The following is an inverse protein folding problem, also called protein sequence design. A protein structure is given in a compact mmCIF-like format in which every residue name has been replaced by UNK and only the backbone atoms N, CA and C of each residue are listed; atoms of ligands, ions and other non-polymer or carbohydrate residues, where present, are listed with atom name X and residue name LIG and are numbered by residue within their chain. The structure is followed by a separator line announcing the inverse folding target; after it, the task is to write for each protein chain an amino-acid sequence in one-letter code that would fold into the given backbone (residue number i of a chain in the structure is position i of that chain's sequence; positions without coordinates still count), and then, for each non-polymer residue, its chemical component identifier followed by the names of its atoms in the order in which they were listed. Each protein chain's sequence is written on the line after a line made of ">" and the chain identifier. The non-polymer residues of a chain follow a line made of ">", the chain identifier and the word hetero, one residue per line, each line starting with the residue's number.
data_IF_789278915278
#
_entry.id   IF_789278915278
#
_cell.length_a   1.000
_cell.length_b   1.000
_cell.length_c   1.000
_cell.angle_alpha   90.00
_cell.angle_beta   90.00
_cell.angle_gamma   90.00
#
_symmetry.space_group_name_H-M   'P 1'
#
loop_
_entity.id
_entity.type
_entity.pdbx_description
1 polymer ?
#
# COMPACT_ATOMS: atom_id res chain seq x y z
N UNK A 1 -48.48 -23.21 18.66
CA UNK A 1 -46.95 -23.67 18.32
C UNK A 1 -46.89 -22.41 17.95
N UNK A 2 -46.36 -21.47 18.70
CA UNK A 2 -45.15 -20.01 18.37
C UNK A 2 -44.00 -20.42 17.91
N UNK A 3 -43.64 -20.89 16.78
CA UNK A 3 -42.38 -20.64 16.05
C UNK A 3 -41.59 -19.35 16.55
N UNK A 4 -40.63 -19.76 17.68
CA UNK A 4 -39.65 -17.97 17.95
C UNK A 4 -38.38 -17.75 16.57
N UNK A 5 -38.80 -17.37 15.91
CA UNK A 5 -37.61 -17.13 14.70
C UNK A 5 -36.68 -15.91 15.69
N UNK A 6 -35.63 -16.55 16.15
CA UNK A 6 -34.01 -15.73 16.78
C UNK A 6 -34.05 -15.50 15.36
N UNK A 7 -34.02 -13.63 15.03
CA UNK A 7 -32.98 -13.21 14.14
C UNK A 7 -31.85 -12.57 14.91
N UNK A 8 -30.95 -13.86 14.56
CA UNK A 8 -29.14 -13.38 14.72
C UNK A 8 -28.86 -12.47 13.85
N UNK A 9 -29.26 -11.70 14.43
CA UNK A 9 -28.54 -10.17 14.01
C UNK A 9 -27.06 -9.98 13.88
N UNK A 10 -26.06 -11.02 13.00
CA UNK A 10 -24.63 -10.88 13.00
C UNK A 10 -24.20 -9.71 12.79
N UNK A 11 -24.36 -8.56 13.93
CA UNK A 11 -23.49 -7.39 13.47
C UNK A 11 -22.09 -7.64 13.25
N UNK A 12 -21.81 -7.83 12.04
CA UNK A 12 -20.66 -7.39 11.71
C UNK A 12 -20.55 -5.86 11.64
N UNK A 13 -19.28 -6.24 12.78
CA UNK A 13 -18.75 -4.34 13.09
C UNK A 13 -17.47 -4.94 11.91
N UNK A 14 -18.02 -3.77 10.88
CA UNK A 14 -17.09 -3.44 9.91
C UNK A 14 -15.84 -2.40 10.58
N UNK A 15 -15.06 -2.81 11.31
CA UNK A 15 -13.86 -2.62 12.03
C UNK A 15 -13.35 -1.61 10.73
N UNK A 16 -13.60 -0.40 10.24
CA UNK A 16 -13.22 0.80 9.17
C UNK A 16 -11.77 0.94 10.03
N UNK A 17 -11.02 0.00 10.13
CA UNK A 17 -9.62 0.46 10.44
C UNK A 17 -8.98 1.05 9.43
N UNK A 18 -9.35 2.09 8.98
CA UNK A 18 -8.70 3.19 8.21
C UNK A 18 -7.63 3.88 8.71
N UNK A 19 -6.47 3.69 8.47
CA UNK A 19 -5.13 4.08 8.96
C UNK A 19 -4.18 3.19 10.02
N UNK A 20 -4.43 2.06 9.38
CA UNK A 20 -4.15 0.70 10.86
C UNK A 20 -2.92 0.66 9.67
N UNK A 21 -1.71 0.98 10.31
CA UNK A 21 -0.37 0.63 9.43
C UNK A 21 0.02 -0.82 10.12
N UNK A 22 0.10 -1.51 8.82
CA UNK A 22 0.37 -2.80 8.77
C UNK A 22 1.43 -3.32 7.90
N UNK A 23 2.74 -4.24 8.11
CA UNK A 23 3.58 -4.44 7.46
C UNK A 23 2.62 -5.87 6.61
N UNK A 24 2.47 -5.08 5.14
CA UNK A 24 1.91 -6.42 3.74
C UNK A 24 3.07 -6.68 3.27
N UNK A 25 4.38 -6.57 3.31
CA UNK A 25 5.40 -7.14 2.52
C UNK A 25 5.80 -8.80 2.61
N UNK A 26 5.44 -9.46 1.32
CA UNK A 26 5.53 -10.73 1.70
C UNK A 26 6.48 -11.28 0.69
N UNK A 27 7.77 -11.34 0.81
CA UNK A 27 8.81 -11.19 -0.23
C UNK A 27 8.20 -12.65 -1.59
N UNK A 28 7.86 -13.35 -1.18
CA UNK A 28 7.37 -14.68 -2.60
C UNK A 28 5.77 -13.65 -3.04
N UNK A 29 5.20 -13.14 -2.72
CA UNK A 29 4.15 -12.41 -3.12
C UNK A 29 4.64 -11.31 -4.12
N UNK A 30 5.84 -10.37 -3.52
CA UNK A 30 6.86 -9.72 -4.44
C UNK A 30 7.13 -10.31 -5.13
N UNK A 31 7.77 -11.25 -5.53
CA UNK A 31 8.33 -11.65 -6.47
C UNK A 31 7.86 -12.21 -7.10
N UNK A 32 6.53 -12.76 -7.26
CA UNK A 32 5.27 -13.00 -7.62
C UNK A 32 5.05 -11.78 -8.80
N UNK A 33 4.43 -10.41 -8.04
CA UNK A 33 4.35 -9.36 -8.85
C UNK A 33 5.36 -8.48 -9.64
N UNK A 34 6.54 -8.96 -9.11
CA UNK A 34 7.48 -8.83 -10.67
C UNK A 34 7.64 -9.28 -11.38
N UNK A 35 7.45 -10.52 -11.62
CA UNK A 35 7.32 -11.88 -12.10
C UNK A 35 6.28 -12.05 -13.14
N UNK A 36 5.02 -11.43 -12.57
CA UNK A 36 3.77 -10.85 -13.47
C UNK A 36 3.92 -9.76 -14.40
N UNK A 37 5.14 -8.83 -14.49
CA UNK A 37 4.88 -7.81 -15.15
C UNK A 37 3.91 -6.71 -14.34
N UNK A 38 3.77 -7.00 -12.80
CA UNK A 38 3.10 -5.66 -12.28
C UNK A 38 3.61 -4.43 -11.87
N UNK A 39 3.38 -3.42 -11.64
CA UNK A 39 4.03 -2.16 -10.96
C UNK A 39 3.75 -2.71 -9.71
N UNK A 40 4.77 -2.60 -8.78
CA UNK A 40 4.86 -2.91 -7.26
C UNK A 40 5.59 -1.28 -6.81
N UNK A 41 4.66 -1.19 -5.80
CA UNK A 41 4.55 0.23 -4.78
C UNK A 41 5.41 -0.24 -3.54
N UNK A 42 5.99 0.00 -3.00
CA UNK A 42 6.64 -0.28 -1.63
C UNK A 42 6.54 0.78 -0.53
N UNK A 43 5.92 1.25 0.40
CA UNK A 43 6.19 2.00 1.43
C UNK A 43 6.47 1.65 2.34
N UNK A 44 7.14 2.22 3.17
CA UNK A 44 8.07 2.36 4.56
C UNK A 44 7.19 2.81 6.02
N UNK A 45 7.22 2.61 6.66
CA UNK A 45 6.67 3.36 7.97
C UNK A 45 7.22 3.01 9.24
N UNK A 46 6.97 3.34 10.12
CA UNK A 46 6.95 3.60 12.03
C UNK A 46 5.68 3.61 12.61
N UNK A 47 5.94 3.29 13.83
CA UNK A 47 4.71 3.43 14.72
C UNK A 47 4.93 5.13 14.92
N UNK A 48 3.33 5.51 15.14
CA UNK A 48 3.48 7.29 15.28
C UNK A 48 4.11 8.24 14.42
N UNK A 49 4.16 7.65 13.35
CA UNK A 49 4.66 8.47 12.11
C UNK A 49 3.55 9.50 11.26
N UNK A 50 3.05 10.37 11.10
CA UNK A 50 2.27 11.20 10.69
C UNK A 50 2.27 11.17 8.97
N UNK A 51 3.48 11.62 9.14
CA UNK A 51 4.04 11.48 7.39
C UNK A 51 3.61 10.34 6.76
N UNK A 52 4.14 9.03 7.47
CA UNK A 52 3.59 7.88 6.80
C UNK A 52 1.80 7.97 7.05
N UNK A 53 1.35 8.15 7.41
CA UNK A 53 -0.54 8.17 7.44
C UNK A 53 -0.70 8.61 6.38
N UNK A 54 -0.05 9.68 6.32
CA UNK A 54 -0.44 11.09 5.23
C UNK A 54 -0.32 10.53 3.76
N UNK A 55 1.41 9.57 3.51
CA UNK A 55 1.49 9.41 2.54
C UNK A 55 0.34 7.68 2.23
N UNK A 56 0.34 7.10 3.21
CA UNK A 56 -0.88 6.13 3.17
C UNK A 56 -2.42 5.82 2.45
N UNK A 57 -2.50 7.40 3.26
CA UNK A 57 -4.05 7.75 3.08
C UNK A 57 -4.09 7.95 1.36
N UNK A 58 -2.69 8.87 0.98
CA UNK A 58 -2.98 8.67 -0.39
C UNK A 58 -2.57 7.53 -1.40
N UNK A 59 -2.14 6.48 -0.89
CA UNK A 59 -1.64 5.49 -1.80
C UNK A 59 -3.02 4.56 -1.36
N UNK A 60 -4.08 4.39 -0.57
CA UNK A 60 -5.19 4.24 -0.77
C UNK A 60 -6.05 4.46 -1.36
N UNK A 61 -6.27 6.10 -1.59
CA UNK A 61 -7.24 6.51 -2.53
C UNK A 61 -6.31 5.85 -3.64
N UNK A 62 -5.35 6.30 -4.30
CA UNK A 62 -4.87 5.99 -5.41
C UNK A 62 -5.54 4.05 -5.82
N UNK A 63 -5.38 3.34 -4.76
CA UNK A 63 -5.91 2.02 -5.18
C UNK A 63 -7.51 2.10 -5.58
N UNK A 64 -8.08 2.65 -4.72
CA UNK A 64 -9.40 3.16 -4.71
C UNK A 64 -10.03 3.26 -5.75
N UNK A 65 -9.43 4.73 -6.39
CA UNK A 65 -9.50 5.76 -7.81
C UNK A 65 -9.29 5.10 -8.53
N UNK A 66 -8.04 4.08 -8.85
CA UNK A 66 -7.72 3.46 -9.86
C UNK A 66 -8.75 2.70 -10.72
N UNK A 67 -9.94 2.27 -10.04
CA UNK A 67 -10.93 1.70 -10.95
C UNK A 67 -11.73 2.95 -11.78
N UNK A 68 -11.24 4.15 -11.40
CA UNK A 68 -12.40 5.32 -11.61
C UNK A 68 -11.90 6.06 -12.95
N UNK A 69 -10.64 6.14 -13.18
CA UNK A 69 -9.86 6.71 -14.04
C UNK A 69 -9.17 6.36 -15.60
N UNK A 70 -8.65 7.28 -16.34
CA UNK A 70 -8.19 6.40 -17.39
C UNK A 70 -6.51 5.82 -17.32
N UNK A 71 -6.13 5.95 -16.21
CA UNK A 71 -5.03 5.37 -15.87
C UNK A 71 -5.31 3.95 -14.80
N UNK A 72 -5.00 2.67 -15.53
CA UNK A 72 -5.16 1.75 -15.43
C UNK A 72 -4.50 1.24 -13.84
N UNK A 73 -4.91 1.60 -12.77
CA UNK A 73 -4.18 1.16 -11.37
C UNK A 73 -4.65 -0.45 -10.81
N UNK A 74 -5.27 -0.97 -11.47
CA UNK A 74 -5.90 -2.51 -11.53
C UNK A 74 -4.61 -3.44 -11.44
N UNK A 75 -3.25 -3.06 -12.11
CA UNK A 75 -2.12 -3.87 -12.62
C UNK A 75 -1.09 -3.17 -11.61
N UNK A 76 -1.37 -2.93 -10.41
CA UNK A 76 -0.47 -2.31 -9.16
C UNK A 76 -0.97 -3.22 -7.92
N UNK A 77 0.23 -4.04 -7.31
CA UNK A 77 0.22 -4.31 -6.20
C UNK A 77 0.86 -3.47 -5.03
N UNK A 78 0.71 -3.39 -3.88
CA UNK A 78 1.04 -2.11 -3.08
C UNK A 78 1.51 -3.44 -1.62
N UNK A 79 2.66 -3.07 -1.04
CA UNK A 79 3.33 -3.20 0.27
C UNK A 79 3.60 -2.29 0.88
N UNK A 80 3.43 -2.49 2.12
CA UNK A 80 4.22 -1.75 3.35
C UNK A 80 5.50 -2.81 4.26
N UNK A 81 5.83 -2.00 5.05
CA UNK A 81 6.79 -2.74 5.73
C UNK A 81 7.11 -1.70 7.05
N UNK A 82 7.22 -2.15 7.99
CA UNK A 82 8.14 -1.26 9.09
C UNK A 82 9.12 -0.85 9.19
N UNK A 83 9.82 0.06 8.96
CA UNK A 83 11.08 0.64 8.86
C UNK A 83 11.99 0.01 9.90
N UNK A 84 11.77 -0.64 10.82
CA UNK A 84 12.38 -1.25 12.18
C UNK A 84 13.11 -2.52 12.35
N UNK A 85 12.24 -3.09 10.84
CA UNK A 85 12.58 -4.12 10.74
C UNK A 85 13.52 -4.28 9.44
N UNK A 86 15.09 -4.35 10.05
CA UNK A 86 15.81 -4.00 9.31
C UNK A 86 16.58 -5.29 8.47
N UNK A 87 15.45 -6.39 8.46
CA UNK A 87 15.68 -7.50 7.36
C UNK A 87 14.77 -6.57 6.22
N UNK A 88 14.20 -6.87 6.08
CA UNK A 88 13.25 -6.17 4.68
C UNK A 88 14.01 -4.46 4.61
N UNK A 89 14.28 -3.80 5.52
CA UNK A 89 15.01 -2.60 5.10
C UNK A 89 15.55 -2.54 3.93
N UNK A 90 16.63 -3.66 4.58
CA UNK A 90 17.97 -3.99 3.92
C UNK A 90 17.99 -4.64 2.67
N UNK A 91 16.51 -4.92 2.60
CA UNK A 91 16.44 -5.70 1.07
C UNK A 91 16.05 -4.52 0.09
N UNK A 92 15.35 -3.49 0.63
CA UNK A 92 15.27 -2.53 0.02
C UNK A 92 16.49 -1.25 0.18
N UNK A 93 16.89 -1.72 0.78
CA UNK A 93 18.35 -0.36 0.98
C UNK A 93 17.33 1.08 1.32
N UNK A 94 16.43 0.42 2.30
CA UNK A 94 15.75 1.50 3.19
C UNK A 94 16.30 2.02 4.53
N UNK A 95 16.13 3.21 4.78
CA UNK A 95 16.84 3.97 5.91
C UNK A 95 16.09 4.39 6.77
N UNK A 96 15.02 5.42 5.96
CA UNK A 96 13.91 6.08 6.87
C UNK A 96 12.27 5.95 6.51
N UNK A 97 11.45 5.82 7.38
CA UNK A 97 9.96 5.73 7.13
C UNK A 97 9.74 6.65 6.37
N UNK A 98 8.45 6.62 5.60
CA UNK A 98 8.14 7.73 4.70
C UNK A 98 8.83 7.44 3.18
N UNK A 99 9.57 5.91 2.89
CA UNK A 99 9.90 5.61 1.72
C UNK A 99 9.21 5.41 1.00
N UNK A 100 9.44 5.91 -0.15
CA UNK A 100 8.29 5.18 -1.19
C UNK A 100 9.00 4.20 -2.49
N UNK A 101 8.80 3.68 -2.79
CA UNK A 101 9.38 2.90 -4.12
C UNK A 101 8.39 2.48 -5.10
N UNK A 102 8.92 2.75 -6.08
CA UNK A 102 7.47 2.28 -7.29
C UNK A 102 9.03 1.27 -8.13
N UNK A 103 8.32 -0.09 -8.62
CA UNK A 103 9.12 -0.93 -9.61
C UNK A 103 8.36 -1.30 -10.53
N UNK A 104 8.86 -1.40 -11.73
CA UNK A 104 8.47 -1.69 -13.18
C UNK A 104 8.80 -2.99 -13.06
N UNK A 105 8.26 -4.39 -13.18
CA UNK A 105 9.14 -5.32 -13.35
C UNK A 105 9.92 -5.79 -12.24
N UNK A 106 11.08 -5.99 -12.50
CA UNK A 106 12.12 -6.20 -11.30
C UNK A 106 12.90 -4.93 -11.36
N UNK A 107 13.02 -3.50 -12.61
CA UNK A 107 13.44 -2.46 -12.21
C UNK A 107 12.60 -1.21 -11.06
N UNK A 108 13.62 -0.53 -10.30
CA UNK A 108 13.39 0.25 -9.05
C UNK A 108 13.07 1.27 -10.23
N UNK A 109 11.68 2.71 -10.86
CA UNK A 109 11.76 3.45 -11.37
C UNK A 109 11.68 4.61 -10.41
N UNK A 110 11.29 4.67 -9.20
CA UNK A 110 10.97 5.74 -8.48
C UNK A 110 11.54 5.69 -7.07
N UNK A 111 12.42 6.53 -6.35
CA UNK A 111 12.24 6.48 -5.04
C UNK A 111 12.00 7.66 -4.53
N UNK A 112 11.27 8.18 -3.39
CA UNK A 112 11.08 9.23 -2.48
C UNK A 112 11.65 9.20 -0.98
N UNK A 113 11.78 9.86 -0.23
CA UNK A 113 11.56 9.99 1.34
C UNK A 113 10.91 11.64 1.77
N UNK A 114 10.26 11.26 2.42
CA UNK A 114 8.88 11.90 3.07
C UNK A 114 8.11 12.74 2.03
N UNK A 115 7.54 11.91 1.04
CA UNK A 115 7.03 12.90 0.04
C UNK A 115 5.17 11.95 0.28
N UNK A 116 4.65 13.12 0.86
CA UNK A 116 3.28 13.03 1.14
C UNK A 116 2.10 14.02 0.19
N UNK A 117 2.79 14.74 -0.77
CA UNK A 117 1.85 15.41 -1.55
C UNK A 117 1.01 14.34 -2.92
N UNK A 118 -0.31 14.38 -2.64
CA UNK A 118 -1.56 13.60 -3.36
C UNK A 118 -1.01 13.91 -5.04
N UNK A 119 -0.59 15.05 -5.28
CA UNK A 119 -0.22 15.41 -7.23
C UNK A 119 0.87 14.77 -7.40
N UNK A 120 2.08 15.25 -6.37
CA UNK A 120 3.29 14.20 -6.83
C UNK A 120 3.27 13.00 -7.04
N UNK A 121 2.52 12.29 -5.52
CA UNK A 121 2.51 10.61 -5.99
C UNK A 121 1.66 10.42 -7.13
N UNK A 122 0.41 10.85 -7.39
CA UNK A 122 -0.11 10.68 -8.66
C UNK A 122 0.85 10.54 -9.72
N UNK A 123 1.64 11.59 -9.98
CA UNK A 123 2.43 11.81 -10.82
C UNK A 123 3.30 10.89 -10.91
N UNK A 124 3.83 10.58 -9.77
CA UNK A 124 5.18 9.40 -9.77
C UNK A 124 4.67 7.91 -10.35
N UNK A 125 3.03 7.55 -9.83
CA UNK A 125 2.46 5.95 -10.29
C UNK A 125 2.10 6.18 -12.15
N UNK A 126 1.96 7.35 -12.11
CA UNK A 126 1.32 7.53 -13.47
C UNK A 126 3.06 7.99 -14.77
N UNK A 127 4.11 8.21 -14.17
CA UNK A 127 4.88 8.13 -15.12
C UNK A 127 5.96 6.77 -14.55
N UNK A 128 5.13 5.57 -13.92
CA UNK A 128 5.96 4.73 -13.65
C UNK A 128 5.21 3.48 -14.42
N UNK A 129 4.18 3.63 -15.03
CA UNK A 129 3.47 2.49 -16.08
C UNK A 129 3.90 2.22 -17.25
#
# INVERSE_FOLDING_TARGET
>A
MKKIFILIFCMFALSANAGEKKTTFNKELFDKAQSDGKIVVVSSWVKYCSSCASQMKVLQKAKKEGELSDIKFDNIEYFSFDVTNREIANLFNVQYQTTLLIFNGNQEVYRSIGETTENLIYQALKTSI
#
